data_IF_574471592987
#
_entry.id   IF_574471592987
#
_cell.length_a   1.000
_cell.length_b   1.000
_cell.length_c   1.000
_cell.angle_alpha   90.00
_cell.angle_beta   90.00
_cell.angle_gamma   90.00
#
_symmetry.space_group_name_H-M   'P 1'
#
loop_
_entity.id
_entity.type
_entity.pdbx_description
1 polymer ?
#
# COMPACT_ATOMS: atom_id res chain seq x y z
N UNK A 1 63.54 23.64 -42.75
CA UNK A 1 63.03 24.29 -41.52
C UNK A 1 61.89 24.04 -41.96
N UNK A 2 61.53 23.53 -40.50
CA UNK A 2 59.53 23.51 -40.08
C UNK A 2 58.90 22.85 -40.58
N UNK A 3 57.98 22.05 -40.30
CA UNK A 3 57.26 21.76 -38.97
C UNK A 3 55.50 22.44 -39.30
N UNK A 4 55.44 21.17 -40.31
CA UNK A 4 53.88 21.08 -39.13
C UNK A 4 52.74 19.47 -39.91
N UNK A 5 52.95 18.72 -39.93
CA UNK A 5 51.50 17.34 -39.37
C UNK A 5 50.45 17.57 -39.03
N UNK A 6 49.57 16.95 -38.79
CA UNK A 6 49.11 15.79 -39.58
C UNK A 6 47.07 15.88 -39.42
N UNK A 7 46.47 15.17 -40.03
CA UNK A 7 45.36 14.62 -39.01
C UNK A 7 43.73 14.90 -39.80
N UNK A 8 43.85 14.39 -40.88
CA UNK A 8 42.04 14.00 -40.95
C UNK A 8 41.60 12.07 -41.56
N UNK A 9 42.40 11.40 -41.16
CA UNK A 9 42.52 10.08 -40.91
C UNK A 9 41.13 9.92 -40.75
N UNK A 10 39.97 9.85 -41.72
CA UNK A 10 38.99 9.08 -41.15
C UNK A 10 38.78 8.25 -40.73
N UNK A 11 38.28 7.93 -39.49
CA UNK A 11 38.21 6.56 -38.82
C UNK A 11 37.59 5.70 -39.24
N UNK A 12 37.82 4.87 -39.96
CA UNK A 12 37.31 3.37 -40.63
C UNK A 12 35.89 2.86 -39.67
N UNK A 13 34.95 3.38 -40.77
CA UNK A 13 33.53 2.10 -39.84
C UNK A 13 33.91 1.50 -38.67
N UNK A 14 33.85 1.22 -37.87
CA UNK A 14 33.66 0.21 -37.00
C UNK A 14 32.40 -0.40 -36.84
N UNK A 15 31.90 -1.38 -37.92
CA UNK A 15 30.70 -1.68 -38.23
C UNK A 15 30.07 -2.24 -36.64
N UNK A 16 29.10 -1.28 -36.26
CA UNK A 16 28.12 -1.28 -35.28
C UNK A 16 27.96 -3.26 -35.14
N UNK A 17 28.22 -4.14 -34.58
CA UNK A 17 28.43 -5.31 -34.84
C UNK A 17 27.00 -5.16 -34.02
N UNK A 18 26.10 -5.85 -34.56
CA UNK A 18 24.69 -6.00 -33.98
C UNK A 18 25.22 -6.37 -32.48
N UNK A 19 24.27 -5.99 -31.25
CA UNK A 19 24.27 -6.56 -29.85
C UNK A 19 23.72 -7.43 -29.89
N UNK A 20 24.64 -8.47 -29.32
CA UNK A 20 24.49 -10.25 -29.47
C UNK A 20 22.98 -10.05 -28.62
N UNK A 21 22.10 -10.28 -29.60
CA UNK A 21 20.74 -10.88 -29.12
C UNK A 21 20.39 -11.89 -28.06
N UNK A 22 19.78 -10.97 -27.15
CA UNK A 22 20.11 -11.52 -25.94
C UNK A 22 19.16 -12.82 -25.74
N UNK A 23 20.37 -13.38 -24.93
CA UNK A 23 19.71 -14.98 -25.22
C UNK A 23 18.75 -15.69 -24.49
N UNK A 24 17.89 -16.27 -24.95
CA UNK A 24 16.53 -16.40 -24.28
C UNK A 24 16.59 -17.14 -23.18
N UNK A 25 16.06 -16.34 -22.36
CA UNK A 25 15.68 -17.13 -21.08
C UNK A 25 14.84 -18.03 -21.16
N UNK A 26 15.79 -19.37 -20.05
CA UNK A 26 15.22 -20.64 -20.07
C UNK A 26 13.50 -20.23 -19.46
N UNK A 27 12.57 -20.98 -19.36
CA UNK A 27 11.41 -21.68 -19.35
C UNK A 27 11.48 -21.53 -17.97
N UNK A 28 10.70 -20.90 -16.50
CA UNK A 28 10.70 -21.40 -15.28
C UNK A 28 10.62 -22.46 -15.14
N UNK A 29 10.98 -23.56 -14.35
CA UNK A 29 10.95 -24.69 -13.84
C UNK A 29 9.22 -24.77 -13.30
N UNK A 30 9.03 -26.12 -13.57
CA UNK A 30 7.44 -26.37 -13.22
C UNK A 30 7.21 -26.23 -11.44
N UNK A 31 8.45 -26.36 -10.88
CA UNK A 31 7.90 -26.43 -9.33
C UNK A 31 8.81 -25.12 -8.99
N UNK A 32 8.58 -23.73 -9.61
CA UNK A 32 9.02 -22.59 -9.33
C UNK A 32 7.78 -21.48 -9.29
N UNK A 33 7.09 -22.05 -10.54
CA UNK A 33 5.32 -21.26 -10.70
C UNK A 33 4.74 -21.41 -9.26
N UNK A 34 4.08 -22.69 -8.70
CA UNK A 34 3.24 -23.27 -7.79
C UNK A 34 3.56 -22.09 -6.49
N UNK A 35 4.78 -22.12 -6.23
CA UNK A 35 5.33 -21.58 -4.83
C UNK A 35 5.60 -20.11 -4.76
N UNK A 36 5.60 -19.27 -6.10
CA UNK A 36 5.68 -17.76 -6.60
C UNK A 36 4.18 -17.54 -6.55
N UNK A 37 3.28 -18.66 -6.34
CA UNK A 37 1.85 -18.29 -6.30
C UNK A 37 2.00 -18.23 -4.98
N UNK A 38 2.26 -19.00 -4.38
CA UNK A 38 1.80 -19.33 -2.48
C UNK A 38 2.50 -18.43 -1.78
N UNK A 39 3.51 -17.69 -2.21
CA UNK A 39 4.45 -16.42 -1.85
C UNK A 39 3.58 -15.75 -2.20
N UNK A 40 2.78 -15.47 -3.09
CA UNK A 40 2.05 -13.63 -3.50
C UNK A 40 0.49 -14.20 -2.59
N UNK A 41 -0.27 -15.39 -2.07
CA UNK A 41 -1.25 -15.50 -1.79
C UNK A 41 -1.21 -15.64 -0.47
N UNK A 42 -0.22 -16.37 0.14
CA UNK A 42 -0.12 -16.35 1.52
C UNK A 42 0.68 -15.15 2.40
N UNK A 43 1.95 -15.18 1.83
CA UNK A 43 2.88 -13.67 2.50
C UNK A 43 2.00 -12.51 1.73
N UNK A 44 1.92 -12.35 0.64
CA UNK A 44 1.04 -10.99 0.28
C UNK A 44 -0.47 -10.98 0.42
N UNK A 45 -0.91 -12.35 0.86
CA UNK A 45 -2.22 -12.07 1.56
C UNK A 45 -2.02 -11.79 3.10
N UNK A 46 -1.34 -12.14 4.11
CA UNK A 46 -0.93 -12.03 5.45
C UNK A 46 -0.70 -10.40 5.14
N UNK A 47 0.73 -9.81 4.14
CA UNK A 47 0.36 -8.40 3.72
C UNK A 47 -0.72 -7.80 4.34
N UNK A 48 -1.22 -8.00 3.14
CA UNK A 48 -2.80 -6.80 2.95
C UNK A 48 -3.40 -7.48 4.08
N UNK A 49 -3.75 -8.62 5.11
CA UNK A 49 -4.72 -8.58 6.27
C UNK A 49 -3.91 -7.29 7.12
N UNK A 50 -2.43 -7.35 7.28
CA UNK A 50 -2.10 -6.83 8.62
C UNK A 50 -1.95 -5.20 8.29
N UNK A 51 -1.92 -4.66 6.80
CA UNK A 51 -2.32 -3.58 6.21
C UNK A 51 -3.89 -2.76 6.76
N UNK A 52 -4.57 -3.96 6.50
CA UNK A 52 -6.01 -3.81 7.16
C UNK A 52 -6.51 -3.30 8.21
N UNK A 53 -5.88 -4.30 8.78
CA UNK A 53 -6.19 -4.05 10.29
C UNK A 53 -5.31 -2.49 10.99
N UNK A 54 -4.40 -2.32 10.66
CA UNK A 54 -3.49 -1.13 10.58
C UNK A 54 -4.53 0.00 9.98
N UNK A 55 -4.89 0.01 8.69
CA UNK A 55 -5.62 1.40 8.54
C UNK A 55 -6.82 1.09 8.72
N UNK A 56 -7.72 0.38 9.23
CA UNK A 56 -8.83 0.15 10.05
C UNK A 56 -8.64 1.01 11.76
N UNK A 57 -7.54 0.43 12.29
CA UNK A 57 -7.83 0.84 13.66
C UNK A 57 -7.04 2.20 13.37
N UNK A 58 -6.24 2.55 12.42
CA UNK A 58 -5.85 3.78 12.01
C UNK A 58 -7.14 4.78 11.87
N UNK A 59 -7.65 4.56 11.08
CA UNK A 59 -9.26 4.97 10.84
C UNK A 59 -10.34 5.18 11.73
N UNK A 60 -10.33 4.46 12.32
CA UNK A 60 -10.85 4.27 13.40
C UNK A 60 -10.51 5.11 14.59
N UNK A 61 -9.05 5.46 14.74
CA UNK A 61 -8.58 6.54 15.65
C UNK A 61 -9.13 7.69 14.79
N UNK A 62 -8.71 8.05 14.06
CA UNK A 62 -8.60 9.37 12.97
C UNK A 62 -10.08 9.44 13.32
N UNK A 63 -10.95 8.87 13.22
CA UNK A 63 -12.77 8.97 12.98
C UNK A 63 -13.26 9.55 14.57
N UNK A 64 -12.58 8.69 15.68
CA UNK A 64 -13.03 9.20 16.76
C UNK A 64 -12.23 10.50 17.41
N UNK A 65 -11.02 10.97 16.67
CA UNK A 65 -10.40 12.40 17.05
C UNK A 65 -11.02 13.56 15.71
N UNK A 66 -11.23 13.25 14.52
CA UNK A 66 -11.24 14.20 13.90
C UNK A 66 -12.91 14.65 13.85
N UNK A 67 -13.82 13.84 13.93
CA UNK A 67 -15.12 14.44 14.33
C UNK A 67 -15.59 15.38 14.89
N UNK A 68 -15.18 14.62 16.63
CA UNK A 68 -15.41 15.64 17.90
C UNK A 68 -14.10 16.92 17.69
N UNK A 69 -13.14 16.87 17.19
CA UNK A 69 -11.72 18.04 17.05
C UNK A 69 -13.08 19.25 16.10
N UNK A 70 -13.57 18.78 14.99
CA UNK A 70 -14.08 19.32 13.62
C UNK A 70 -15.37 20.27 14.58
N UNK A 71 -16.36 19.10 15.31
CA UNK A 71 -17.82 19.95 15.61
C UNK A 71 -17.39 20.52 17.06
N UNK A 72 -16.38 20.40 17.64
CA UNK A 72 -16.18 21.68 18.92
C UNK A 72 -15.33 22.67 18.10
N UNK A 73 -14.45 22.52 17.57
CA UNK A 73 -13.85 23.91 16.57
C UNK A 73 -14.74 24.32 15.86
N UNK A 74 -15.77 23.54 15.01
CA UNK A 74 -16.89 25.23 14.86
C UNK A 74 -18.17 25.78 15.82
N UNK A 75 -18.46 24.68 16.94
CA UNK A 75 -18.92 25.33 17.98
C UNK A 75 -18.23 26.48 18.35
N UNK A 76 -16.65 26.31 18.59
CA UNK A 76 -16.13 27.30 19.07
C UNK A 76 -16.15 28.31 18.65
N UNK A 77 -15.91 28.28 17.11
CA UNK A 77 -15.42 29.87 16.04
C UNK A 77 -16.78 30.10 15.95
N UNK A 78 -17.87 29.66 16.08
CA UNK A 78 -19.75 30.25 15.94
C UNK A 78 -19.88 30.92 17.35
N UNK A 79 -18.93 30.68 18.49
CA UNK A 79 -19.32 31.52 19.95
C UNK A 79 -17.63 32.65 19.86
N UNK A 80 -17.37 32.68 19.03
CA UNK A 80 -16.55 33.73 19.38
C UNK A 80 -15.34 33.44 20.40
N UNK A 81 -14.90 32.28 20.73
CA UNK A 81 -14.22 31.48 22.05
C UNK A 81 -12.50 31.95 21.83
N UNK A 82 -12.39 32.76 22.43
CA UNK A 82 -10.95 33.14 22.44
C UNK A 82 -9.33 32.21 22.25
N UNK A 83 -9.92 30.80 22.90
CA UNK A 83 -8.66 29.84 22.66
C UNK A 83 -9.82 28.64 22.31
N UNK A 84 -9.92 28.45 21.30
CA UNK A 84 -10.79 27.22 21.11
C UNK A 84 -10.00 26.13 20.73
N UNK A 85 -8.76 25.60 20.94
CA UNK A 85 -7.93 24.60 21.02
C UNK A 85 -7.63 24.30 22.36
N UNK A 86 -7.36 25.14 23.55
CA UNK A 86 -7.96 24.50 25.35
C UNK A 86 -8.52 23.54 25.17
N UNK A 87 -9.94 23.71 24.66
CA UNK A 87 -11.26 23.14 25.18
C UNK A 87 -11.27 22.06 24.08
N UNK A 88 -10.71 21.79 22.75
CA UNK A 88 -10.71 21.09 22.12
C UNK A 88 -9.85 19.61 22.83
N UNK A 89 -8.38 20.53 23.26
CA UNK A 89 -7.66 19.74 24.05
C UNK A 89 -7.97 19.08 25.32
N UNK A 90 -8.63 19.24 25.91
CA UNK A 90 -9.59 19.03 27.34
C UNK A 90 -10.55 18.42 27.18
N UNK A 91 -11.08 18.25 25.39
CA UNK A 91 -12.06 17.31 25.64
C UNK A 91 -11.40 15.57 24.69
N UNK A 92 -10.87 15.86 24.10
CA UNK A 92 -9.73 14.92 23.46
C UNK A 92 -8.58 14.01 24.20
N UNK A 93 -8.22 14.86 25.08
CA UNK A 93 -6.97 13.83 25.38
C UNK A 93 -7.63 12.95 26.77
N UNK A 94 -8.47 12.94 27.62
CA UNK A 94 -9.13 12.12 28.03
C UNK A 94 -9.69 11.09 27.29
N UNK A 95 -9.98 11.31 26.27
CA UNK A 95 -10.59 10.25 25.44
C UNK A 95 -9.64 9.30 24.58
N UNK A 96 -8.14 9.99 24.33
CA UNK A 96 -6.66 9.26 24.22
C UNK A 96 -6.68 8.69 25.21
N UNK A 97 -6.84 8.40 26.19
CA UNK A 97 -6.50 7.42 27.75
C UNK A 97 -7.71 6.23 28.02
N UNK A 98 -8.28 6.38 26.72
CA UNK A 98 -9.67 5.26 27.18
C UNK A 98 -9.41 3.73 26.56
N UNK A 99 -9.34 2.74 27.50
CA UNK A 99 -8.79 1.77 26.49
C UNK A 99 -9.30 1.37 25.26
N UNK A 100 -10.10 1.37 24.70
CA UNK A 100 -10.81 1.88 23.70
C UNK A 100 -9.68 2.43 22.29
N UNK A 101 -9.50 3.96 22.60
CA UNK A 101 -8.47 4.47 21.71
C UNK A 101 -6.99 3.73 21.64
N UNK A 102 -6.57 3.32 23.34
CA UNK A 102 -5.30 2.43 23.44
C UNK A 102 -5.04 1.60 22.69
N UNK A 103 -6.13 0.84 22.60
CA UNK A 103 -6.11 -0.87 22.00
C UNK A 103 -6.49 -0.52 20.57
N UNK A 104 -6.94 0.76 19.38
CA UNK A 104 -6.66 0.84 18.99
C UNK A 104 -4.94 1.35 17.98
N UNK A 105 -4.79 2.26 18.91
CA UNK A 105 -3.07 2.62 19.21
C UNK A 105 -2.27 1.37 18.53
N UNK A 106 -2.44 0.59 19.85
CA UNK A 106 -1.44 -0.53 19.66
C UNK A 106 -1.97 -1.39 18.42
N UNK A 107 -3.06 -1.24 17.89
CA UNK A 107 -4.05 -2.01 16.47
C UNK A 107 -3.11 -1.74 15.60
N UNK A 108 -2.93 -0.47 15.68
CA UNK A 108 -1.54 -0.21 14.06
C UNK A 108 -0.82 -0.67 14.18
N UNK A 109 0.55 -0.87 15.22
CA UNK A 109 1.80 -1.03 15.01
C UNK A 109 1.63 -3.27 14.79
N UNK A 110 0.67 -3.17 15.34
CA UNK A 110 0.12 -4.98 15.61
C UNK A 110 -0.04 -5.30 13.92
N UNK A 111 -1.43 -4.28 13.58
CA UNK A 111 -1.43 -4.56 11.95
C UNK A 111 -0.12 -4.42 11.19
N UNK A 112 0.95 -3.29 11.31
CA UNK A 112 1.86 -3.43 10.63
C UNK A 112 2.76 -4.59 10.69
N UNK A 113 2.94 -5.33 12.21
CA UNK A 113 3.84 -6.41 12.46
C UNK A 113 3.76 -7.46 11.55
N UNK A 114 2.10 -7.60 11.46
CA UNK A 114 1.49 -8.49 10.76
C UNK A 114 1.61 -8.73 9.31
N UNK A 115 1.84 -7.20 8.69
CA UNK A 115 1.99 -7.13 7.11
C UNK A 115 3.67 -7.55 7.32
N UNK A 116 4.28 -7.03 7.55
CA UNK A 116 6.01 -7.01 7.80
C UNK A 116 6.34 -8.42 7.75
N UNK A 117 5.64 -9.20 8.77
CA UNK A 117 5.95 -10.83 8.81
C UNK A 117 5.40 -11.27 7.93
N UNK A 118 4.37 -11.26 7.25
CA UNK A 118 4.02 -11.69 5.68
C UNK A 118 4.94 -11.50 4.66
N UNK A 119 5.49 -10.47 4.18
CA UNK A 119 6.47 -9.85 3.19
C UNK A 119 7.64 -10.83 3.58
N UNK A 120 8.00 -10.86 4.84
CA UNK A 120 9.42 -11.91 5.49
C UNK A 120 8.62 -13.42 5.05
N UNK A 121 7.56 -13.59 5.34
CA UNK A 121 7.54 -15.22 4.72
C UNK A 121 7.31 -15.55 3.45
N UNK A 122 6.74 -14.34 2.66
CA UNK A 122 6.99 -14.32 0.86
C UNK A 122 8.22 -14.34 0.45
N UNK A 123 8.79 -13.61 0.98
CA UNK A 123 10.72 -13.44 0.84
C UNK A 123 11.25 -15.02 1.32
N UNK A 124 10.56 -15.78 2.19
CA UNK A 124 11.53 -16.63 2.47
C UNK A 124 10.77 -18.12 1.95
N UNK A 125 9.85 -17.29 1.53
CA UNK A 125 8.82 -18.44 0.33
C UNK A 125 9.81 -18.79 -1.02
N UNK A 126 10.97 -17.64 -1.03
CA UNK A 126 10.86 -16.94 -2.49
C UNK A 126 12.88 -17.51 -2.45
N UNK A 127 13.28 -17.87 -1.47
CA UNK A 127 14.23 -18.34 -1.25
C UNK A 127 15.03 -19.92 -1.70
N UNK A 128 15.12 -19.96 -3.21
CA UNK A 128 15.31 -21.05 -3.90
C UNK A 128 16.53 -21.09 -4.67
N UNK A 129 17.45 -21.96 -4.92
CA UNK A 129 18.96 -21.66 -5.68
C UNK A 129 18.54 -21.55 -7.02
N UNK A 130 17.43 -20.54 -7.33
CA UNK A 130 17.38 -20.33 -8.87
C UNK A 130 17.09 -19.19 -9.11
N UNK A 131 16.70 -18.31 -7.84
CA UNK A 131 16.44 -16.32 -7.94
C UNK A 131 17.27 -15.95 -7.25
N UNK A 132 18.45 -15.32 -7.66
CA UNK A 132 19.00 -14.23 -6.78
C UNK A 132 18.83 -13.10 -5.70
N UNK A 133 17.24 -12.78 -6.10
CA UNK A 133 17.04 -11.85 -5.75
C UNK A 133 15.96 -11.80 -4.93
N UNK A 134 15.40 -13.04 -3.77
CA UNK A 134 14.27 -12.90 -3.45
C UNK A 134 13.46 -11.80 -2.87
N UNK A 135 14.24 -11.25 -1.66
CA UNK A 135 13.80 -9.95 -0.91
C UNK A 135 13.06 -8.50 -2.37
N UNK A 136 13.80 -8.87 -3.42
CA UNK A 136 13.85 -7.50 -4.37
C UNK A 136 12.57 -8.04 -5.45
N UNK A 137 12.24 -9.12 -5.42
CA UNK A 137 11.28 -9.56 -6.03
C UNK A 137 9.78 -9.61 -4.81
N UNK A 138 10.01 -9.95 -3.61
CA UNK A 138 8.80 -9.79 -3.09
C UNK A 138 8.58 -7.80 -2.66
N UNK A 139 9.42 -6.72 -2.37
CA UNK A 139 9.24 -5.86 -2.64
C UNK A 139 8.56 -5.25 -3.84
N UNK A 140 9.23 -5.25 -5.01
CA UNK A 140 8.76 -5.50 -6.49
C UNK A 140 7.28 -5.56 -6.60
N UNK A 141 7.19 -6.62 -6.10
CA UNK A 141 5.71 -7.28 -5.77
C UNK A 141 4.44 -6.78 -5.70
N UNK A 142 5.22 -6.34 -4.39
CA UNK A 142 4.27 -5.72 -3.30
C UNK A 142 4.01 -4.66 -3.73
N UNK A 143 4.79 -3.83 -4.29
CA UNK A 143 4.94 -2.59 -4.52
C UNK A 143 3.92 -2.67 -6.00
N UNK A 144 3.84 -3.24 -7.03
CA UNK A 144 3.19 -3.24 -7.90
C UNK A 144 1.79 -3.55 -7.39
N UNK A 145 1.25 -4.55 -6.73
CA UNK A 145 0.56 -5.19 -6.13
C UNK A 145 -0.61 -4.18 -5.44
N UNK A 146 0.12 -2.79 -4.64
CA UNK A 146 -0.09 -1.79 -3.80
C UNK A 146 -0.74 -0.32 -5.04
N UNK A 147 -0.12 -0.08 -5.79
CA UNK A 147 0.28 0.75 -6.56
C UNK A 147 -1.83 0.11 -7.74
N UNK A 148 -1.64 -0.90 -7.95
CA UNK A 148 -2.83 -1.49 -8.82
C UNK A 148 -4.16 -1.67 -7.94
N UNK A 149 -3.85 -2.19 -6.62
CA UNK A 149 -4.98 -2.10 -5.99
C UNK A 149 -5.42 -0.33 -5.46
N UNK A 150 -4.44 0.49 -5.40
CA UNK A 150 -5.27 2.17 -5.70
C UNK A 150 -5.72 2.32 -6.52
N UNK A 151 -5.27 2.03 -7.66
CA UNK A 151 -5.89 2.31 -8.90
C UNK A 151 -7.53 1.61 -9.09
N UNK A 152 -7.60 -0.05 -8.57
CA UNK A 152 -8.75 -0.29 -8.35
C UNK A 152 -9.40 0.22 -7.52
N UNK A 153 -9.30 0.56 -6.25
CA UNK A 153 -9.64 1.48 -5.57
C UNK A 153 -10.24 2.93 -5.35
N UNK A 154 -9.47 3.46 -6.53
CA UNK A 154 -9.77 4.41 -6.90
C UNK A 154 -11.10 4.75 -8.18
N UNK A 155 -10.90 4.00 -9.34
CA UNK A 155 -12.19 3.42 -9.85
C UNK A 155 -13.22 3.25 -8.97
N UNK A 156 -13.16 2.01 -8.18
CA UNK A 156 -14.71 1.53 -7.19
C UNK A 156 -14.82 2.68 -6.46
N UNK A 157 -13.86 3.95 -5.94
CA UNK A 157 -14.44 4.97 -5.19
C UNK A 157 -15.23 5.95 -5.89
N UNK A 158 -15.44 5.90 -7.34
CA UNK A 158 -16.06 6.80 -7.91
C UNK A 158 -17.42 6.34 -8.06
N UNK A 159 -17.55 5.17 -7.98
CA UNK A 159 -19.02 4.52 -8.39
C UNK A 159 -19.90 3.46 -6.96
N UNK A 160 -18.67 3.35 -5.84
CA UNK A 160 -19.57 2.90 -4.41
C UNK A 160 -18.64 3.35 -3.31
N UNK A 161 -18.98 4.87 -2.64
CA UNK A 161 -18.70 5.39 -1.29
C UNK A 161 -17.39 4.92 -0.10
N UNK A 162 -17.44 5.88 0.84
CA UNK A 162 -16.13 6.19 1.39
C UNK A 162 -15.32 4.77 1.77
N UNK A 163 -15.44 3.48 1.80
CA UNK A 163 -15.37 2.52 2.81
C UNK A 163 -14.15 1.75 1.60
N UNK A 164 -14.06 2.33 0.40
CA UNK A 164 -12.68 1.33 -0.21
C UNK A 164 -11.76 1.80 -0.52
N UNK A 165 -10.58 1.71 0.33
CA UNK A 165 -9.39 1.93 0.30
C UNK A 165 -8.86 3.18 -0.23
N UNK A 166 -9.64 4.56 -0.24
CA UNK A 166 -8.90 5.51 -0.72
C UNK A 166 -8.08 6.36 0.33
N UNK A 167 -7.07 7.04 0.47
CA UNK A 167 -6.20 7.99 0.67
C UNK A 167 -7.93 8.96 1.07
N UNK A 168 -7.89 9.48 2.36
CA UNK A 168 -8.92 10.32 2.75
C UNK A 168 -8.85 11.90 1.98
N UNK A 169 -9.29 11.47 0.59
CA UNK A 169 -9.19 12.69 -0.29
C UNK A 169 -11.13 12.93 -0.30
N UNK A 170 -11.56 13.65 0.15
CA UNK A 170 -12.58 14.62 0.12
C UNK A 170 -13.74 14.20 -0.64
N UNK A 171 -14.29 13.18 -0.47
CA UNK A 171 -15.38 12.51 -1.22
C UNK A 171 -16.84 12.66 -0.83
N UNK A 172 -16.96 13.87 -1.35
CA UNK A 172 -19.00 13.94 -1.46
C UNK A 172 -19.43 13.13 -1.88
N UNK A 173 -20.76 12.97 -0.52
CA UNK A 173 -21.17 11.83 0.15
C UNK A 173 -22.01 12.50 0.58
N UNK A 174 -23.30 13.04 0.63
CA UNK A 174 -25.17 12.93 0.79
C UNK A 174 -25.17 13.22 2.42
N UNK A 175 -24.82 14.52 2.98
CA UNK A 175 -25.66 14.98 4.32
C UNK A 175 -27.12 16.01 3.51
N UNK A 176 -27.80 15.58 2.55
CA UNK A 176 -28.53 16.18 2.17
C UNK A 176 -29.97 16.27 3.35
N UNK A 177 -29.41 16.53 4.75
CA UNK A 177 -30.49 16.50 5.66
C UNK A 177 -31.08 18.04 5.46
N UNK A 178 -32.32 18.43 5.63
CA UNK A 178 -33.29 19.43 5.55
C UNK A 178 -32.60 20.53 7.07
N UNK A 179 -32.33 21.84 6.06
CA UNK A 179 -31.50 22.65 7.73
C UNK A 179 -32.84 23.33 8.42
N UNK A 180 -33.42 22.66 9.08
CA UNK A 180 -33.76 23.02 10.65
C UNK A 180 -32.72 22.66 11.81
N UNK A 181 -32.84 23.97 12.28
CA UNK A 181 -31.56 24.19 13.33
C UNK A 181 -30.76 23.17 14.34
N UNK A 182 -29.66 23.13 14.27
CA UNK A 182 -29.42 21.49 14.14
C UNK A 182 -29.28 22.04 16.12
N UNK A 183 -29.76 20.80 16.66
CA UNK A 183 -30.23 21.42 18.03
C UNK A 183 -29.02 20.91 18.74
N UNK A 184 -28.24 21.84 19.74
CA UNK A 184 -26.77 21.82 20.08
C UNK A 184 -26.55 20.30 20.97
N UNK A 185 -28.06 19.81 21.76
CA UNK A 185 -28.11 18.87 22.11
C UNK A 185 -27.57 17.24 21.38
N UNK A 186 -28.43 17.62 19.94
CA UNK A 186 -27.92 16.58 18.83
C UNK A 186 -26.25 16.40 18.58
N UNK A 187 -25.55 17.73 18.34
CA UNK A 187 -24.53 18.16 18.06
C UNK A 187 -23.73 17.76 18.82
N UNK A 188 -23.64 17.67 20.43
CA UNK A 188 -22.98 17.03 21.25
C UNK A 188 -23.24 15.50 21.85
N UNK A 189 -24.50 14.82 20.92
CA UNK A 189 -24.64 13.41 20.83
C UNK A 189 -23.62 12.91 19.73
N UNK A 190 -23.43 13.15 18.68
CA UNK A 190 -22.52 13.22 17.74
C UNK A 190 -20.99 13.40 17.83
N UNK A 191 -20.93 14.37 18.94
CA UNK A 191 -19.28 14.76 19.21
C UNK A 191 -18.70 13.20 20.53
N UNK A 192 -19.48 12.56 20.62
CA UNK A 192 -19.39 11.32 21.54
C UNK A 192 -18.67 10.08 20.59
N UNK A 193 -17.42 10.11 20.44
CA UNK A 193 -15.89 9.34 19.81
C UNK A 193 -16.37 8.06 20.28
N UNK A 194 -17.21 7.48 21.34
CA UNK A 194 -17.43 6.16 21.54
C UNK A 194 -18.79 5.39 20.70
N UNK A 195 -19.51 6.85 20.75
CA UNK A 195 -20.92 5.94 20.06
C UNK A 195 -20.32 5.95 18.46
N UNK A 196 -19.67 6.95 18.20
CA UNK A 196 -19.32 6.93 16.85
C UNK A 196 -18.77 5.47 16.31
N UNK A 197 -17.51 5.16 16.86
CA UNK A 197 -17.02 3.85 16.86
C UNK A 197 -17.95 2.74 17.01
N UNK A 198 -18.62 2.91 18.31
CA UNK A 198 -19.82 1.64 18.17
C UNK A 198 -20.93 1.74 16.97
N UNK A 199 -20.70 2.80 16.18
CA UNK A 199 -21.77 2.66 14.86
C UNK A 199 -20.50 2.37 13.89
N UNK A 200 -19.52 3.18 13.54
CA UNK A 200 -19.44 2.84 13.09
C UNK A 200 -18.07 1.38 12.63
N UNK A 201 -17.56 0.83 13.79
CA UNK A 201 -16.53 -0.58 14.00
C UNK A 201 -17.72 -1.64 13.10
N UNK A 202 -19.03 -1.88 12.95
CA UNK A 202 -19.03 -2.86 12.03
C UNK A 202 -18.87 -3.49 10.70
N UNK A 203 -19.40 -1.91 10.27
CA UNK A 203 -18.80 -1.45 8.56
C UNK A 203 -17.54 -1.86 8.51
N UNK A 204 -16.79 -0.74 9.20
CA UNK A 204 -15.22 -0.44 8.86
C UNK A 204 -14.48 -2.40 8.58
N UNK A 205 -14.72 -3.21 9.84
CA UNK A 205 -14.63 -4.47 9.69
C UNK A 205 -15.20 -5.42 8.54
N UNK A 206 -16.08 -5.15 8.48
CA UNK A 206 -17.22 -5.68 6.77
C UNK A 206 -16.70 -5.28 5.88
N UNK A 207 -16.42 -4.16 5.10
CA UNK A 207 -15.95 -3.24 4.45
C UNK A 207 -13.84 -3.69 3.87
N UNK A 208 -13.51 -3.71 5.22
CA UNK A 208 -12.43 -4.27 5.21
C UNK A 208 -12.00 -5.81 4.96
N UNK A 209 -12.94 -6.65 5.18
CA UNK A 209 -12.71 -7.90 4.93
C UNK A 209 -13.09 -8.12 3.22
N UNK A 210 -14.01 -7.69 2.60
CA UNK A 210 -14.64 -8.01 1.52
C UNK A 210 -13.55 -7.03 0.84
N UNK A 211 -13.11 -5.65 1.16
CA UNK A 211 -12.00 -5.15 0.50
C UNK A 211 -10.78 -5.87 0.18
N UNK A 212 -10.31 -6.67 1.07
CA UNK A 212 -8.63 -7.33 1.03
C UNK A 212 -8.95 -8.27 -0.26
N UNK A 213 -9.80 -8.99 -0.49
CA UNK A 213 -10.51 -10.02 -1.78
C UNK A 213 -9.55 -10.12 -3.02
N UNK A 214 -9.68 -8.49 -3.38
CA UNK A 214 -9.06 -7.81 -5.06
C UNK A 214 -7.67 -8.05 -4.14
N UNK A 215 -7.11 -7.00 -3.88
CA UNK A 215 -5.47 -7.24 -3.55
C UNK A 215 -4.74 -8.63 -2.79
N UNK A 216 -5.71 -9.74 -2.59
CA UNK A 216 -5.44 -10.85 -2.64
C UNK A 216 -4.80 -11.40 -3.87
N UNK A 217 -5.70 -11.34 -4.72
CA UNK A 217 -5.38 -11.53 -6.14
C UNK A 217 -4.52 -11.10 -6.90
N UNK A 218 -4.76 -9.71 -6.65
CA UNK A 218 -3.46 -8.60 -7.65
C UNK A 218 -2.18 -9.22 -6.86
N UNK A 219 -1.99 -9.63 -5.67
CA UNK A 219 -1.05 -10.24 -4.82
C UNK A 219 -0.38 -11.46 -5.62
N UNK A 220 -1.34 -12.64 -5.79
CA UNK A 220 -1.11 -13.45 -6.16
C UNK A 220 -0.38 -13.37 -7.96
N UNK A 221 -1.03 -12.50 -8.77
CA UNK A 221 -0.68 -12.42 -10.06
C UNK A 221 0.64 -11.68 -10.04
N UNK A 222 0.90 -10.31 -9.17
CA UNK A 222 2.11 -9.95 -9.27
C UNK A 222 3.23 -10.41 -8.54
N UNK A 223 3.39 -11.16 -7.67
CA UNK A 223 4.42 -12.43 -7.44
C UNK A 223 4.75 -13.16 -8.36
N UNK A 224 3.65 -13.75 -8.97
CA UNK A 224 4.13 -15.14 -10.01
C UNK A 224 4.63 -14.31 -11.33
N UNK A 225 3.98 -12.77 -11.72
CA UNK A 225 4.35 -11.68 -13.01
C UNK A 225 5.89 -11.62 -12.35
N UNK A 226 6.59 -11.41 -11.36
CA UNK A 226 7.92 -10.72 -10.50
C UNK A 226 8.69 -11.84 -11.14
N UNK A 227 8.12 -13.05 -10.15
CA UNK A 227 9.07 -14.29 -10.44
C UNK A 227 9.07 -14.75 -12.18
N UNK A 228 8.69 -13.91 -12.47
CA UNK A 228 8.42 -14.72 -14.48
C UNK A 228 9.95 -13.63 -14.77
N UNK A 229 9.33 -12.31 -14.17
CA UNK A 229 10.26 -10.91 -14.92
C UNK A 229 11.54 -11.11 -14.91
N UNK A 230 12.16 -11.70 -12.89
CA UNK A 230 13.17 -11.80 -12.71
C UNK A 230 13.94 -13.08 -12.80
N UNK A 231 13.65 -13.72 -14.10
CA UNK A 231 14.20 -15.38 -14.26
C UNK A 231 15.58 -15.03 -14.41
N UNK A 232 16.88 -16.06 -14.11
CA UNK A 232 17.99 -16.18 -14.56
C UNK A 232 18.64 -15.95 -15.95
N UNK A 233 19.36 -15.18 -16.57
CA UNK A 233 19.48 -15.02 -17.85
C UNK A 233 20.44 -16.68 -18.33
N UNK A 234 20.26 -17.15 -19.24
CA UNK A 234 20.67 -18.22 -19.57
C UNK A 234 22.11 -17.89 -19.63
N UNK A 235 22.91 -19.34 -19.41
CA UNK A 235 24.25 -19.34 -19.30
C UNK A 235 24.96 -19.08 -20.38
N UNK A 236 25.65 -17.98 -20.15
CA UNK A 236 26.71 -17.18 -21.84
C UNK A 236 26.54 -18.61 -22.44
N UNK A 237 26.52 -19.38 -23.92
CA UNK A 237 27.47 -20.04 -24.64
C UNK A 237 28.41 -19.92 -24.10
N UNK A 238 29.73 -21.10 -23.85
CA UNK A 238 30.83 -20.93 -23.88
C UNK A 238 31.63 -20.25 -24.96
N UNK A 239 32.52 -19.71 -25.21
CA UNK A 239 33.51 -19.19 -25.65
C UNK A 239 33.99 -20.72 -26.58
N UNK A 240 33.58 -20.67 -27.77
CA UNK A 240 33.94 -21.78 -28.49
C UNK A 240 35.92 -21.67 -28.07
N UNK A 241 36.65 -22.74 -28.00
CA UNK A 241 38.06 -23.03 -28.25
C UNK A 241 38.63 -22.36 -29.22
N UNK A 242 39.74 -21.20 -28.39
CA UNK A 242 40.30 -20.64 -29.97
C UNK A 242 41.03 -21.39 -30.72
N UNK A 243 40.85 -21.91 -31.46
CA UNK A 243 41.61 -22.49 -32.54
C UNK A 243 43.05 -22.40 -32.86
N UNK A 244 44.28 -23.16 -32.46
CA UNK A 244 45.51 -22.95 -32.16
C UNK A 244 46.06 -22.47 -33.42
#
# INVERSE_FOLDING_TARGET
MTLSEPGAVAASGRPIGAAPLPVPRPPLPRAAAPRARLAGGVGGGLAWLGLAVAQACAALLLLGLAIPTLLLGAVAWMEGAPDPGVGIARAVLPWLGTPTAIALAIGVPLGLGIALLGLWLSARMLRHPGLAHPAGVTWAAFGIALVAASFVSGLGSSVGGPFVGGLPGIGSGGLGGSSSGIAPDALAEWADADRLLAIAWPFVAIGSLASIIVPIVLSVFAWWWMAHAMRPAAPSPARPPAEP
#
